data_IF_316114802831
#
_entry.id   IF_316114802831
#
_cell.length_a   1.000
_cell.length_b   1.000
_cell.length_c   1.000
_cell.angle_alpha   90.00
_cell.angle_beta   90.00
_cell.angle_gamma   90.00
#
_symmetry.space_group_name_H-M   'P 1'
#
loop_
_entity.id
_entity.type
_entity.pdbx_description
1 polymer ?
#
# COMPACT_ATOMS: atom_id res chain seq x y z
N UNK A 1 26.26 7.47 13.57
CA UNK A 1 26.02 7.62 11.78
C UNK A 1 24.80 8.05 11.28
N UNK A 2 24.24 8.75 10.52
CA UNK A 2 23.34 9.37 9.85
C UNK A 2 22.64 8.81 8.52
N UNK A 3 21.44 8.18 8.70
CA UNK A 3 20.99 8.05 7.64
C UNK A 3 19.21 8.54 7.31
N UNK A 4 19.64 9.26 5.99
CA UNK A 4 18.50 9.57 4.64
C UNK A 4 17.59 8.87 4.14
N UNK A 5 16.36 8.67 4.99
CA UNK A 5 15.28 7.96 3.98
C UNK A 5 14.63 8.98 2.84
N UNK A 6 14.49 8.29 1.46
CA UNK A 6 13.73 9.32 0.56
C UNK A 6 13.00 7.61 0.64
N UNK A 7 11.76 8.83 0.17
CA UNK A 7 10.77 7.95 -0.55
C UNK A 7 9.44 8.74 -1.31
N UNK A 8 8.70 7.84 -1.77
CA UNK A 8 8.31 8.34 -3.25
C UNK A 8 6.67 8.39 -3.37
N UNK A 9 5.71 8.63 -2.19
CA UNK A 9 4.74 9.09 -2.16
C UNK A 9 4.07 8.05 -0.72
N UNK A 10 2.93 8.41 -0.35
CA UNK A 10 2.01 7.75 0.63
C UNK A 10 2.36 6.34 1.00
N UNK A 11 2.35 5.62 0.33
CA UNK A 11 2.32 3.95 0.32
C UNK A 11 3.79 3.58 0.85
N UNK A 12 4.92 4.65 0.18
CA UNK A 12 6.08 4.52 0.34
C UNK A 12 6.76 4.60 1.70
N UNK A 13 6.09 5.96 2.37
CA UNK A 13 6.34 6.52 3.31
C UNK A 13 5.93 5.50 4.37
N UNK A 14 4.59 4.82 4.51
CA UNK A 14 4.04 3.79 5.42
C UNK A 14 5.52 2.45 5.35
N UNK A 15 5.97 2.59 4.10
CA UNK A 15 7.17 0.94 3.72
C UNK A 15 8.30 1.54 4.79
N UNK A 16 8.71 2.63 4.73
CA UNK A 16 9.80 3.54 4.79
C UNK A 16 9.67 3.46 6.65
N UNK A 17 8.87 4.01 6.94
CA UNK A 17 8.36 4.16 8.62
C UNK A 17 8.66 2.44 9.26
N UNK A 18 7.76 1.52 8.74
CA UNK A 18 8.16 -0.05 9.38
C UNK A 18 9.71 -0.16 9.64
N UNK A 19 10.67 -0.12 8.00
CA UNK A 19 11.84 -0.34 8.61
C UNK A 19 12.28 0.82 9.48
N UNK A 20 12.60 1.94 9.32
CA UNK A 20 13.17 3.11 10.47
C UNK A 20 12.10 2.46 12.13
N UNK A 21 11.37 2.40 11.48
CA UNK A 21 10.88 1.84 13.34
C UNK A 21 11.57 0.85 13.82
N UNK A 22 11.83 -0.46 13.14
CA UNK A 22 12.60 -1.31 13.27
C UNK A 22 14.23 -1.13 13.65
N UNK A 23 14.80 -0.32 13.17
CA UNK A 23 15.87 0.27 13.47
C UNK A 23 16.23 1.36 14.96
N UNK A 24 15.39 2.05 15.02
CA UNK A 24 15.41 2.71 16.41
C UNK A 24 14.76 1.58 17.64
N UNK A 25 14.71 0.28 17.85
CA UNK A 25 14.42 -0.33 18.75
C UNK A 25 16.16 -1.14 18.72
N UNK A 26 17.17 -0.42 18.02
CA UNK A 26 18.80 -1.17 18.11
C UNK A 26 19.75 -0.13 18.84
N UNK A 27 20.53 -0.45 20.07
CA UNK A 27 21.18 0.80 20.45
C UNK A 27 22.34 1.19 19.60
N UNK A 28 22.31 0.73 18.44
CA UNK A 28 23.58 1.14 17.09
C UNK A 28 23.14 2.16 16.38
N UNK A 29 21.18 2.28 16.92
CA UNK A 29 20.41 2.95 15.54
C UNK A 29 21.55 4.47 15.45
N UNK A 30 21.32 4.78 13.76
CA UNK A 30 21.56 5.91 13.45
C UNK A 30 20.48 7.08 13.77
N UNK A 31 20.96 8.42 13.64
CA UNK A 31 20.41 9.42 13.70
C UNK A 31 19.51 9.27 12.31
N UNK A 32 18.24 9.59 12.39
CA UNK A 32 17.42 9.23 11.69
C UNK A 32 17.39 10.33 10.91
N UNK A 33 16.40 10.51 9.33
CA UNK A 33 16.01 11.56 8.92
C UNK A 33 15.13 11.49 7.91
N UNK A 34 14.00 11.82 7.46
CA UNK A 34 13.45 11.46 6.25
C UNK A 34 13.15 12.99 5.45
N UNK A 35 13.24 11.95 3.52
CA UNK A 35 12.72 13.33 2.63
C UNK A 35 11.52 12.47 1.86
N UNK A 36 10.22 12.81 1.97
CA UNK A 36 9.23 12.78 0.83
C UNK A 36 9.31 13.15 -0.13
N UNK A 37 9.51 12.42 -1.00
CA UNK A 37 9.95 12.99 -2.29
C UNK A 37 8.48 13.68 -2.86
N UNK A 38 7.54 13.07 -2.51
CA UNK A 38 6.00 13.22 -2.65
C UNK A 38 4.83 12.98 -2.21
N UNK A 39 4.00 14.39 -1.14
CA UNK A 39 3.49 14.24 -0.15
C UNK A 39 3.78 15.01 1.21
N UNK A 40 3.44 15.14 1.69
CA UNK A 40 3.86 15.60 3.04
C UNK A 40 4.23 15.20 4.53
N UNK A 41 4.79 14.07 3.98
CA UNK A 41 5.54 12.91 5.11
C UNK A 41 4.78 12.46 6.69
N UNK A 42 3.25 12.99 6.35
CA UNK A 42 2.98 12.18 7.93
C UNK A 42 2.83 11.10 8.55
N UNK A 43 3.48 9.47 8.05
CA UNK A 43 3.89 8.72 8.44
C UNK A 43 4.89 8.55 8.96
N UNK A 44 5.40 10.08 9.06
CA UNK A 44 7.18 10.05 10.06
C UNK A 44 6.66 10.78 11.04
N UNK A 45 6.05 11.44 11.10
CA UNK A 45 5.68 12.36 12.71
C UNK A 45 5.27 11.48 13.76
N UNK A 46 4.75 10.15 13.72
CA UNK A 46 4.38 9.54 15.16
C UNK A 46 5.75 8.72 15.56
N UNK A 47 7.10 8.87 14.71
CA UNK A 47 8.20 8.31 15.07
C UNK A 47 9.17 9.60 15.32
N UNK A 48 8.84 10.53 15.53
CA UNK A 48 9.89 11.74 15.92
C UNK A 48 10.38 12.12 14.75
N UNK A 49 10.58 11.30 13.84
CA UNK A 49 11.72 11.33 12.62
C UNK A 49 11.78 12.65 11.83
N UNK A 50 12.63 13.72 12.00
CA UNK A 50 12.55 15.01 11.21
C UNK A 50 12.57 14.67 9.81
N UNK A 51 11.96 15.86 9.08
CA UNK A 51 11.34 15.73 8.02
C UNK A 51 12.41 16.89 7.21
N UNK A 52 13.51 16.62 6.58
CA UNK A 52 14.34 17.53 5.95
C UNK A 52 13.81 18.00 4.64
N UNK A 53 13.72 19.29 4.12
CA UNK A 53 13.73 20.67 2.86
C UNK A 53 12.31 20.58 2.91
N UNK A 54 12.12 20.79 1.87
CA UNK A 54 10.15 21.05 1.72
C UNK A 54 9.85 19.90 1.22
N UNK A 55 8.65 19.91 1.35
CA UNK A 55 7.81 19.12 1.07
C UNK A 55 6.20 19.01 1.03
N UNK A 56 5.86 18.68 0.03
CA UNK A 56 4.25 19.30 -0.86
C UNK A 56 3.85 18.25 -1.58
N UNK A 57 2.36 18.03 -1.38
CA UNK A 57 1.69 17.19 -2.14
C UNK A 57 0.75 17.75 -3.73
N UNK A 58 1.50 16.74 -4.35
CA UNK A 58 1.82 16.69 -5.85
C UNK A 58 0.54 16.53 -6.21
N UNK A 59 -0.20 17.28 -7.47
CA UNK A 59 -1.38 16.96 -7.98
C UNK A 59 -1.46 15.20 -8.49
N UNK A 60 -1.02 14.73 -8.89
CA UNK A 60 -0.80 13.16 -9.52
C UNK A 60 -0.06 12.16 -8.08
N UNK A 61 0.06 12.31 -7.27
CA UNK A 61 0.42 11.83 -5.85
C UNK A 61 1.34 11.01 -6.34
N UNK A 62 2.26 11.20 -6.77
CA UNK A 62 3.97 10.68 -7.52
C UNK A 62 3.77 9.59 -8.78
N UNK A 63 2.59 9.27 -9.24
CA UNK A 63 2.89 8.49 -10.55
C UNK A 63 3.03 9.56 -11.86
N UNK A 64 4.33 9.10 -11.43
CA UNK A 64 5.12 9.59 -13.28
C UNK A 64 4.92 8.85 -14.40
N UNK A 65 4.27 7.46 -14.18
CA UNK A 65 3.64 7.10 -14.91
C UNK A 65 2.24 7.05 -15.56
N UNK A 66 1.43 8.09 -15.13
CA UNK A 66 -0.20 8.57 -15.86
C UNK A 66 0.06 9.76 -16.33
N UNK A 67 0.05 9.87 -17.63
CA UNK A 67 -0.52 10.94 -18.30
C UNK A 67 0.72 12.40 -18.59
N UNK A 68 0.91 12.36 -19.97
CA UNK A 68 1.49 14.00 -20.12
C UNK A 68 0.70 14.68 -19.59
N UNK A 69 -0.88 14.78 -19.17
CA UNK A 69 -1.32 16.24 -18.71
C UNK A 69 -1.00 15.84 -16.94
N UNK A 70 -0.91 15.11 -16.95
CA UNK A 70 -0.79 15.02 -15.06
C UNK A 70 0.90 15.37 -15.06
N UNK A 71 1.46 15.35 -15.99
CA UNK A 71 2.85 15.67 -15.77
C UNK A 71 2.94 17.21 -15.74
N UNK A 72 2.45 17.80 -16.81
CA UNK A 72 2.19 19.42 -16.72
C UNK A 72 1.82 19.73 -15.60
N UNK A 73 0.76 19.26 -15.01
CA UNK A 73 -0.11 19.70 -13.98
C UNK A 73 1.12 19.98 -13.21
N UNK A 74 1.72 18.86 -12.90
CA UNK A 74 2.57 19.09 -11.45
C UNK A 74 3.85 20.00 -11.72
N UNK A 75 4.20 20.29 -13.23
CA UNK A 75 5.40 21.39 -13.41
C UNK A 75 4.82 22.30 -13.20
N UNK A 76 3.37 22.92 -13.12
CA UNK A 76 2.90 23.98 -13.17
C UNK A 76 2.34 24.04 -11.68
N UNK A 77 2.39 23.50 -11.10
CA UNK A 77 2.16 23.21 -9.64
C UNK A 77 3.28 23.26 -8.67
N UNK A 78 5.01 23.30 -9.64
CA UNK A 78 6.10 23.80 -8.85
C UNK A 78 6.72 23.03 -8.61
N UNK A 79 6.34 21.64 -9.28
CA UNK A 79 7.62 20.15 -9.55
C UNK A 79 9.14 20.32 -8.91
N UNK A 80 9.42 21.60 -10.36
CA UNK A 80 10.62 21.94 -10.40
C UNK A 80 11.38 22.38 -9.80
N UNK A 81 10.94 22.97 -8.92
CA UNK A 81 11.02 24.12 -7.39
C UNK A 81 11.22 23.48 -6.27
N UNK A 82 10.47 22.47 -5.82
CA UNK A 82 10.71 21.67 -5.40
C UNK A 82 11.71 20.27 -5.72
N UNK A 83 11.72 19.85 -6.31
CA UNK A 83 12.91 18.80 -6.74
C UNK A 83 13.91 19.70 -6.69
N UNK A 84 14.25 21.07 -7.23
CA UNK A 84 15.79 21.49 -6.58
C UNK A 84 15.88 22.07 -5.45
N UNK A 85 14.67 22.56 -4.48
CA UNK A 85 14.76 22.12 -2.96
C UNK A 85 15.48 21.25 -2.52
N UNK A 86 14.46 19.91 -2.95
CA UNK A 86 14.85 18.46 -2.32
C UNK A 86 16.32 17.86 -2.81
N UNK A 87 16.74 18.49 -3.95
CA UNK A 87 18.33 18.29 -4.73
C UNK A 87 19.05 18.92 -3.80
N UNK A 88 18.99 20.37 -3.22
CA UNK A 88 19.83 20.94 -2.36
C UNK A 88 19.84 20.53 -0.89
N UNK A 89 18.65 19.82 -0.32
CA UNK A 89 18.62 19.10 0.85
C UNK A 89 19.51 17.94 0.81
N UNK A 90 19.36 17.43 -0.45
CA UNK A 90 19.98 16.09 -0.42
C UNK A 90 21.41 16.24 -0.42
N UNK A 91 22.31 17.33 -1.05
CA UNK A 91 23.36 18.21 -0.72
C UNK A 91 24.04 18.21 0.31
N UNK A 92 23.34 19.10 0.74
CA UNK A 92 23.50 19.68 2.31
C UNK A 92 23.79 18.30 3.55
N UNK A 93 22.33 17.67 3.31
CA UNK A 93 23.15 16.05 3.74
C UNK A 93 24.34 14.96 3.46
N UNK A 94 24.53 15.42 2.16
CA UNK A 94 25.45 14.65 2.22
C UNK A 94 27.11 15.22 2.42
N UNK A 95 27.08 16.62 2.61
CA UNK A 95 28.34 17.02 3.53
C UNK A 95 28.19 16.47 4.67
N UNK A 96 27.72 15.83 5.36
CA UNK A 96 27.55 15.43 7.14
C UNK A 96 26.41 14.44 7.14
N UNK A 97 26.19 13.62 6.27
CA UNK A 97 25.61 12.27 6.75
C UNK A 97 26.17 11.07 5.60
N UNK A 98 26.18 9.85 6.36
CA UNK A 98 26.82 8.77 6.17
C UNK A 98 26.26 8.26 5.02
N UNK A 99 24.38 8.05 4.99
CA UNK A 99 23.86 7.06 4.15
C UNK A 99 22.73 7.61 3.87
N UNK A 100 22.22 7.04 2.67
CA UNK A 100 20.43 7.07 2.19
C UNK A 100 19.78 5.83 2.23
N UNK A 101 18.89 5.74 2.54
CA UNK A 101 17.90 4.05 2.53
C UNK A 101 16.77 4.86 1.10
N UNK A 102 16.76 4.56 -0.31
CA UNK A 102 15.81 4.87 -0.91
C UNK A 102 14.75 3.55 -0.93
N UNK A 103 13.33 4.25 -0.74
CA UNK A 103 12.19 3.50 -0.58
C UNK A 103 10.76 3.77 -2.22
N UNK A 104 10.56 2.44 -2.48
CA UNK A 104 10.14 2.93 -4.25
C UNK A 104 10.36 2.74 -5.07
N UNK A 105 10.64 3.88 -5.94
CA UNK A 105 10.80 3.64 -7.47
C UNK A 105 12.28 3.83 -8.12
N UNK A 106 12.03 4.09 -9.29
CA UNK A 106 13.31 4.43 -9.67
C UNK A 106 14.00 5.99 -9.39
N UNK A 107 12.55 7.31 -9.00
CA UNK A 107 13.23 8.49 -8.15
C UNK A 107 13.88 8.45 -7.15
N UNK A 108 13.60 7.70 -5.93
CA UNK A 108 14.67 8.02 -4.69
C UNK A 108 15.72 6.85 -5.28
N UNK A 109 15.54 6.35 -5.43
CA UNK A 109 16.95 5.48 -6.25
C UNK A 109 17.84 6.45 -7.05
N UNK A 110 17.43 7.05 -8.10
CA UNK A 110 18.43 8.59 -8.76
C UNK A 110 18.33 9.06 -7.71
N UNK A 111 17.83 9.50 -6.88
CA UNK A 111 18.57 10.80 -5.83
C UNK A 111 19.31 10.20 -5.01
N UNK A 112 18.67 9.33 -4.36
CA UNK A 112 20.60 8.36 -3.77
C UNK A 112 21.62 8.18 -4.27
N UNK A 113 21.84 7.74 -5.80
CA UNK A 113 22.66 7.47 -6.33
C UNK A 113 23.60 9.13 -6.47
N UNK A 114 22.64 9.93 -6.81
CA UNK A 114 23.07 11.43 -7.31
C UNK A 114 23.64 11.98 -6.01
N UNK A 115 23.13 11.45 -4.69
CA UNK A 115 23.38 12.34 -3.81
C UNK A 115 25.32 12.24 -3.69
N UNK A 116 26.22 11.26 -4.20
CA UNK A 116 27.25 11.01 -3.68
C UNK A 116 27.55 10.03 -2.99
N UNK A 117 26.70 9.58 -1.73
CA UNK A 117 26.84 8.97 -0.88
C UNK A 117 26.81 6.95 -0.67
N UNK A 118 27.03 5.93 -0.03
CA UNK A 118 26.45 4.79 0.25
C UNK A 118 25.01 4.91 -0.18
N UNK A 119 24.49 3.92 -0.41
CA UNK A 119 22.95 3.79 -0.06
C UNK A 119 22.50 2.49 -0.21
N UNK A 120 20.99 1.77 0.06
CA UNK A 120 20.55 0.86 -0.18
C UNK A 120 19.13 1.18 -0.91
N UNK A 121 18.64 0.23 -1.22
CA UNK A 121 17.47 0.59 -2.27
C UNK A 121 16.05 -0.51 -1.63
N UNK A 122 15.20 0.00 -1.35
CA UNK A 122 13.76 -0.88 -1.21
C UNK A 122 12.79 -0.99 -2.46
N UNK A 123 12.47 -1.98 -3.14
CA UNK A 123 12.17 -1.80 -4.17
C UNK A 123 10.40 -2.21 -4.16
N UNK A 124 9.63 -1.47 -4.15
CA UNK A 124 8.53 -1.29 -3.48
C UNK A 124 7.45 -1.36 -5.00
N UNK A 125 7.52 -0.66 -5.71
CA UNK A 125 6.76 -0.78 -7.02
C UNK A 125 6.71 -1.47 -8.07
N UNK A 126 7.76 -2.15 -8.16
CA UNK A 126 7.75 -3.32 -9.31
C UNK A 126 8.16 -4.78 -8.78
N UNK A 127 7.78 -5.72 -9.86
CA UNK A 127 7.67 -7.16 -9.42
C UNK A 127 7.82 -7.84 -10.50
N UNK A 128 9.12 -8.68 -11.00
CA UNK A 128 8.32 -10.03 -12.15
C UNK A 128 7.07 -10.39 -12.55
N UNK A 129 6.41 -10.94 -11.11
CA UNK A 129 5.56 -11.15 -11.97
C UNK A 129 4.48 -10.29 -12.75
N UNK A 130 4.65 -9.26 -12.72
CA UNK A 130 4.15 -8.47 -14.19
C UNK A 130 4.26 -9.36 -15.67
N UNK A 131 5.64 -9.66 -15.58
CA UNK A 131 6.00 -10.18 -16.95
C UNK A 131 6.27 -11.69 -16.47
N UNK A 132 6.22 -12.26 -16.09
CA UNK A 132 6.64 -13.74 -15.95
C UNK A 132 6.37 -14.52 -14.69
N UNK A 133 5.97 -15.61 -14.18
CA UNK A 133 5.57 -16.66 -12.92
C UNK A 133 6.47 -17.28 -12.83
N UNK A 134 6.21 -18.34 -12.10
CA UNK A 134 7.37 -19.75 -11.68
C UNK A 134 7.97 -20.42 -13.33
N UNK A 135 6.27 -20.97 -13.73
CA UNK A 135 6.37 -21.72 -14.81
C UNK A 135 6.98 -20.48 -16.57
N UNK A 136 7.07 -19.26 -16.34
CA UNK A 136 8.09 -18.72 -17.35
C UNK A 136 7.08 -17.16 -17.57
N UNK A 137 7.31 -16.80 -18.69
CA UNK A 137 6.85 -15.44 -19.08
C UNK A 137 5.39 -15.57 -19.81
N UNK A 138 4.36 -14.55 -18.93
CA UNK A 138 3.21 -14.68 -19.17
C UNK A 138 2.46 -14.26 -20.38
N UNK A 139 1.93 -14.95 -21.07
CA UNK A 139 0.82 -14.81 -22.14
C UNK A 139 0.33 -13.29 -22.40
N UNK A 140 -0.21 -12.79 -23.02
CA UNK A 140 -0.63 -11.71 -23.75
C UNK A 140 0.47 -10.52 -23.15
N UNK A 141 1.40 -10.05 -23.02
CA UNK A 141 1.90 -9.36 -22.60
C UNK A 141 2.27 -8.31 -23.55
N UNK A 142 2.74 -6.73 -23.79
CA UNK A 142 2.83 -6.06 -24.78
C UNK A 142 4.34 -5.90 -24.91
N UNK A 143 4.49 -6.54 -26.50
CA UNK A 143 5.90 -6.64 -26.38
C UNK A 143 7.30 -5.80 -26.09
N UNK A 144 6.86 -4.41 -25.97
CA UNK A 144 8.02 -4.02 -24.95
C UNK A 144 8.05 -3.40 -23.40
N UNK A 145 6.91 -4.72 -23.24
CA UNK A 145 7.51 -5.02 -21.33
C UNK A 145 8.29 -6.62 -21.08
N UNK A 146 9.31 -5.63 -20.73
CA UNK A 146 10.13 -6.76 -20.08
C UNK A 146 10.70 -6.91 -21.47
N UNK A 147 11.21 -5.67 -22.40
CA UNK A 147 12.48 -6.11 -23.79
C UNK A 147 13.94 -6.14 -23.18
N UNK A 148 13.77 -6.05 -21.38
CA UNK A 148 15.55 -5.50 -21.32
C UNK A 148 16.01 -6.90 -20.69
N UNK A 149 14.91 -7.92 -20.98
CA UNK A 149 14.85 -9.53 -19.78
C UNK A 149 14.59 -9.15 -18.34
N UNK A 150 13.98 -7.85 -17.70
CA UNK A 150 13.64 -8.01 -16.18
C UNK A 150 12.30 -6.55 -15.97
N UNK A 151 11.68 -6.61 -15.35
CA UNK A 151 10.69 -5.30 -15.24
C UNK A 151 11.72 -4.21 -14.65
N UNK A 152 12.58 -4.76 -13.97
CA UNK A 152 14.11 -3.38 -13.87
C UNK A 152 15.01 -3.63 -15.19
N UNK A 153 14.52 -1.44 -15.49
CA UNK A 153 15.16 -1.28 -16.88
C UNK A 153 16.50 -1.52 -16.86
N UNK A 154 17.31 -1.42 -17.83
CA UNK A 154 18.73 -1.43 -17.69
C UNK A 154 19.29 -0.34 -17.18
N UNK A 155 19.29 0.65 -16.90
CA UNK A 155 19.94 2.15 -16.21
C UNK A 155 19.29 2.16 -14.65
N UNK A 156 17.95 1.37 -14.14
CA UNK A 156 17.78 0.91 -12.83
C UNK A 156 18.71 0.08 -12.53
N UNK A 157 19.45 -0.83 -13.17
CA UNK A 157 20.14 -2.22 -13.01
C UNK A 157 21.22 -1.73 -12.72
N UNK A 158 22.08 -0.66 -13.67
CA UNK A 158 23.13 0.07 -13.67
C UNK A 158 22.95 0.87 -12.40
N UNK A 159 22.29 1.85 -11.61
CA UNK A 159 22.14 2.43 -10.34
C UNK A 159 22.46 1.18 -9.23
N UNK A 160 21.75 0.50 -9.31
CA UNK A 160 22.05 -0.68 -8.39
C UNK A 160 23.26 -1.52 -8.51
N UNK A 161 23.47 -1.55 -9.36
CA UNK A 161 24.84 -2.36 -8.94
C UNK A 161 25.99 -1.49 -9.20
N UNK A 162 25.96 -0.29 -8.51
CA UNK A 162 27.01 0.63 -8.36
C UNK A 162 27.29 0.00 -7.27
N UNK A 163 29.05 0.73 -7.13
CA UNK A 163 29.94 0.23 -5.85
C UNK A 163 29.10 1.11 -4.53
N UNK A 164 28.41 1.60 -4.65
CA UNK A 164 27.96 2.61 -3.82
C UNK A 164 26.41 1.92 -3.25
N UNK A 165 25.80 1.01 -3.92
CA UNK A 165 24.75 0.65 -3.94
C UNK A 165 25.15 -1.17 -3.01
N UNK A 166 24.96 -0.76 -2.19
CA UNK A 166 25.42 -1.42 -0.42
C UNK A 166 24.31 -2.45 -0.51
N UNK A 167 22.86 -2.35 -0.92
CA UNK A 167 21.59 -3.77 -0.89
C UNK A 167 20.94 -3.17 -1.68
N UNK A 168 20.03 -4.29 -2.36
CA UNK A 168 18.99 -3.96 -3.50
C UNK A 168 18.08 -5.18 -2.02
N UNK A 169 16.26 -4.32 -1.93
CA UNK A 169 15.66 -5.53 -1.45
C UNK A 169 14.12 -5.19 -2.02
N UNK A 170 14.13 -6.12 -3.43
CA UNK A 170 12.78 -6.43 -4.03
C UNK A 170 11.73 -6.88 -2.96
N UNK A 171 10.50 -6.52 -3.52
CA UNK A 171 9.11 -6.91 -2.61
C UNK A 171 8.98 -8.27 -3.00
N UNK A 172 9.39 -9.34 -3.28
CA UNK A 172 9.49 -10.57 -3.44
C UNK A 172 10.66 -11.57 -4.07
N UNK A 173 10.87 -12.81 -3.75
CA UNK A 173 11.96 -13.78 -4.25
C UNK A 173 12.16 -13.62 -5.99
N UNK A 174 11.20 -14.15 -6.81
CA UNK A 174 11.13 -14.22 -8.17
C UNK A 174 11.91 -12.94 -8.96
N UNK A 175 11.65 -11.67 -8.11
CA UNK A 175 12.25 -10.36 -8.67
C UNK A 175 13.49 -10.59 -7.95
N UNK A 176 13.82 -10.89 -6.97
CA UNK A 176 14.92 -11.13 -6.49
C UNK A 176 16.28 -11.65 -6.95
N UNK A 177 15.87 -13.21 -7.55
CA UNK A 177 16.00 -14.15 -7.97
C UNK A 177 17.03 -13.57 -9.54
N UNK A 178 15.75 -13.09 -10.34
CA UNK A 178 16.70 -12.61 -11.45
C UNK A 178 17.40 -11.07 -11.39
N UNK A 179 17.14 -10.67 -10.23
CA UNK A 179 18.33 -9.63 -10.27
C UNK A 179 20.19 -10.08 -10.03
N UNK A 180 19.45 -11.15 -9.27
CA UNK A 180 20.99 -11.68 -9.35
C UNK A 180 21.72 -12.25 -9.90
N UNK A 181 20.85 -12.10 -11.18
CA UNK A 181 21.49 -12.80 -12.55
C UNK A 181 22.31 -11.96 -12.86
N UNK A 182 22.54 -10.76 -12.17
CA UNK A 182 23.42 -9.24 -13.10
C UNK A 182 24.22 -9.18 -11.38
N UNK A 183 25.33 -8.85 -11.61
CA UNK A 183 26.22 -7.80 -9.88
C UNK A 183 25.34 -6.85 -9.02
N UNK A 184 24.55 -6.92 -8.87
CA UNK A 184 23.45 -6.54 -7.92
C UNK A 184 23.37 -6.96 -6.37
N UNK A 185 23.82 -6.18 -5.62
CA UNK A 185 23.44 -7.12 -4.24
C UNK A 185 21.97 -7.17 -3.79
N UNK A 186 21.42 -8.14 -4.19
CA UNK A 186 19.97 -8.16 -4.01
C UNK A 186 19.86 -8.86 -2.72
N UNK A 187 18.40 -8.80 -1.97
CA UNK A 187 18.53 -9.57 -0.68
C UNK A 187 16.84 -9.62 -0.58
N UNK A 188 16.77 -11.26 -0.44
CA UNK A 188 14.80 -11.30 -0.40
C UNK A 188 14.86 -11.46 1.18
N UNK A 189 14.30 -10.59 1.22
CA UNK A 189 13.43 -10.45 2.83
C UNK A 189 11.83 -10.38 2.64
N UNK A 190 11.50 -10.20 1.47
CA UNK A 190 9.87 -9.88 1.41
C UNK A 190 10.13 -8.54 1.56
N UNK A 191 8.62 -7.61 1.54
CA UNK A 191 7.44 -7.00 1.20
C UNK A 191 7.32 -6.34 3.01
N UNK A 192 8.28 -5.41 3.32
CA UNK A 192 7.51 -4.69 4.68
C UNK A 192 6.45 -3.88 4.75
N UNK A 193 5.74 -3.56 3.11
CA UNK A 193 4.19 -3.32 3.58
C UNK A 193 3.36 -4.77 4.50
N UNK A 194 3.95 -5.62 4.68
CA UNK A 194 3.26 -6.89 5.21
C UNK A 194 3.42 -6.31 6.53
N UNK A 195 4.34 -5.86 7.26
CA UNK A 195 4.43 -5.66 8.86
C UNK A 195 4.22 -5.31 9.50
N UNK A 196 3.85 -5.60 10.49
CA UNK A 196 2.74 -5.22 11.68
C UNK A 196 1.47 -5.45 11.04
N UNK A 197 1.37 -6.21 10.17
CA UNK A 197 -0.39 -6.53 9.89
C UNK A 197 -0.80 -8.02 11.01
N UNK A 198 -0.23 -8.68 10.87
CA UNK A 198 0.23 -10.06 11.45
C UNK A 198 0.43 -10.11 13.18
N UNK A 199 -0.59 -10.61 13.67
CA UNK A 199 -0.10 -10.64 15.37
C UNK A 199 0.86 -11.67 15.88
N UNK A 200 1.82 -11.08 16.12
CA UNK A 200 3.24 -11.86 16.82
C UNK A 200 2.89 -13.26 17.41
N UNK A 201 1.93 -13.68 17.79
CA UNK A 201 1.10 -14.82 17.92
C UNK A 201 -0.09 -15.19 17.76
N UNK A 202 -0.21 -15.68 16.45
CA UNK A 202 -1.75 -16.36 15.94
C UNK A 202 -2.09 -17.14 16.53
N UNK A 203 -3.39 -17.56 16.88
CA UNK A 203 -4.41 -18.34 17.31
C UNK A 203 -4.13 -20.07 16.73
N UNK A 204 -3.80 -20.28 17.78
CA UNK A 204 -3.45 -22.10 17.15
C UNK A 204 -4.15 -22.72 16.34
N UNK A 205 -4.10 -23.17 15.44
CA UNK A 205 -5.54 -23.78 14.25
C UNK A 205 -5.94 -24.63 15.31
N UNK A 206 -7.03 -24.78 15.34
CA UNK A 206 -7.77 -26.11 16.06
C UNK A 206 -8.47 -26.56 15.39
N UNK A 207 -8.45 -28.00 15.19
CA UNK A 207 -8.84 -29.09 14.08
C UNK A 207 -10.55 -29.18 14.80
N UNK A 208 -10.85 -28.33 14.32
CA UNK A 208 -12.71 -28.70 14.94
C UNK A 208 -13.39 -29.68 13.96
N UNK A 209 -14.04 -30.87 14.34
CA UNK A 209 -14.85 -32.11 13.58
C UNK A 209 -16.01 -31.88 12.41
N UNK A 210 -16.70 -30.51 13.04
CA UNK A 210 -17.41 -29.47 12.89
C UNK A 210 -17.61 -28.45 12.28
N UNK A 211 -16.18 -28.33 11.42
CA UNK A 211 -15.62 -26.82 11.12
C UNK A 211 -16.29 -26.36 9.90
N UNK A 212 -16.91 -27.74 9.13
CA UNK A 212 -18.01 -27.19 7.98
C UNK A 212 -19.08 -26.64 8.35
N UNK A 213 -19.80 -27.03 9.24
CA UNK A 213 -21.19 -26.99 9.45
C UNK A 213 -21.14 -25.51 10.73
N UNK A 214 -20.27 -25.55 11.34
CA UNK A 214 -19.77 -24.69 11.90
C UNK A 214 -19.34 -22.92 11.16
N UNK A 215 -18.42 -23.41 10.17
CA UNK A 215 -18.52 -22.24 8.85
C UNK A 215 -19.71 -21.78 8.58
N UNK A 216 -20.72 -22.42 7.85
CA UNK A 216 -21.97 -22.36 7.41
C UNK A 216 -22.80 -21.59 8.59
N UNK A 217 -23.02 -21.86 9.74
CA UNK A 217 -23.48 -20.55 10.95
C UNK A 217 -23.24 -19.18 11.07
N UNK A 218 -21.32 -19.55 11.07
CA UNK A 218 -20.88 -18.34 11.61
C UNK A 218 -20.90 -17.00 10.72
N UNK A 219 -21.11 -15.86 10.86
CA UNK A 219 -20.65 -14.01 10.21
C UNK A 219 -19.97 -14.78 9.33
N UNK A 220 -20.24 -14.08 8.38
CA UNK A 220 -19.55 -13.99 6.77
C UNK A 220 -19.16 -12.66 6.91
N UNK A 221 -17.52 -12.18 7.40
CA UNK A 221 -17.07 -10.95 7.24
C UNK A 221 -16.50 -11.01 6.31
N UNK A 222 -16.50 -9.26 5.56
CA UNK A 222 -15.97 -8.83 4.83
C UNK A 222 -15.81 -7.56 4.84
N UNK A 223 -14.52 -7.46 4.43
CA UNK A 223 -13.55 -6.16 4.07
C UNK A 223 -14.14 -5.26 2.96
N UNK A 224 -14.07 -4.06 3.26
CA UNK A 224 -14.31 -2.67 1.85
C UNK A 224 -12.95 -2.06 2.25
N UNK A 225 -12.63 -1.79 1.11
CA UNK A 225 -11.61 -1.00 0.55
C UNK A 225 -11.62 0.04 -0.56
N UNK A 226 -12.71 0.81 -0.27
CA UNK A 226 -12.28 1.89 -1.50
C UNK A 226 -11.72 2.50 -2.03
N UNK A 227 -10.01 2.89 -1.31
CA UNK A 227 -8.67 3.75 -1.69
C UNK A 227 -9.23 4.52 -0.87
N UNK A 228 -7.96 5.67 -0.57
CA UNK A 228 -7.54 6.62 0.05
C UNK A 228 -7.83 7.56 -0.55
N UNK A 229 -7.96 8.07 -2.00
CA UNK A 229 -7.78 9.42 -2.62
C UNK A 229 -8.80 9.88 -3.19
N UNK A 230 -9.18 11.48 -2.76
CA UNK A 230 -10.31 11.75 -3.71
C UNK A 230 -10.10 12.43 -4.98
N UNK A 231 -11.34 12.81 -5.57
CA UNK A 231 -12.63 11.93 -5.52
C UNK A 231 -13.00 10.44 -5.73
N UNK A 232 -11.86 9.71 -5.92
CA UNK A 232 -12.17 8.16 -6.62
C UNK A 232 -12.33 7.19 -5.11
N UNK A 233 -12.17 7.56 -4.49
CA UNK A 233 -12.72 7.04 -2.79
C UNK A 233 -13.90 6.53 -2.73
N UNK A 234 -13.96 7.97 -2.99
CA UNK A 234 -16.12 7.95 -3.20
C UNK A 234 -16.74 7.13 -3.82
N UNK A 235 -16.15 7.28 -5.24
CA UNK A 235 -16.71 7.09 -6.57
C UNK A 235 -16.77 5.03 -6.38
N UNK A 236 -15.53 4.85 -5.98
CA UNK A 236 -15.32 3.40 -5.29
C UNK A 236 -16.26 3.07 -4.50
N UNK A 237 -16.35 4.00 -3.71
CA UNK A 237 -17.16 3.82 -2.40
C UNK A 237 -18.96 2.97 -2.98
N UNK A 238 -19.11 3.63 -3.50
CA UNK A 238 -20.87 3.81 -4.57
C UNK A 238 -20.57 2.72 -5.25
N UNK A 239 -19.49 1.72 -5.97
CA UNK A 239 -19.47 0.58 -6.40
C UNK A 239 -19.19 0.12 -5.48
N UNK A 240 -18.80 -0.57 -4.72
CA UNK A 240 -18.58 -1.17 -3.51
C UNK A 240 -19.44 -1.01 -2.74
N UNK A 241 -20.74 -0.50 -2.50
CA UNK A 241 -22.19 -0.39 -1.78
C UNK A 241 -23.44 -1.17 -2.68
N UNK A 242 -23.43 -1.00 -4.09
CA UNK A 242 -23.72 -1.74 -5.17
C UNK A 242 -23.57 -3.05 -4.98
N UNK A 243 -22.13 -3.56 -4.79
CA UNK A 243 -22.14 -4.89 -5.09
C UNK A 243 -22.49 -5.61 -3.09
N UNK A 244 -21.93 -5.29 -2.67
CA UNK A 244 -22.56 -5.15 -0.77
C UNK A 244 -24.05 -5.50 -0.72
N UNK A 245 -24.63 -4.85 -1.94
CA UNK A 245 -26.26 -4.87 -1.92
C UNK A 245 -26.50 -6.11 -2.64
N UNK A 246 -25.85 -7.32 -3.73
CA UNK A 246 -26.23 -8.17 -4.27
C UNK A 246 -25.64 -9.12 -3.52
N UNK A 247 -24.82 -8.84 -2.49
CA UNK A 247 -24.35 -10.10 -1.31
C UNK A 247 -25.33 -10.16 -0.46
N UNK A 248 -25.88 -9.12 0.01
CA UNK A 248 -27.34 -9.44 0.94
C UNK A 248 -28.12 -10.00 0.31
N UNK A 249 -28.88 -10.07 -0.49
CA UNK A 249 -29.73 -10.71 -1.40
C UNK A 249 -29.28 -12.17 -1.59
N UNK A 250 -27.97 -12.44 -2.22
CA UNK A 250 -27.40 -14.00 -2.21
C UNK A 250 -27.34 -14.62 -1.04
N UNK A 251 -27.02 -13.49 0.01
CA UNK A 251 -26.59 -14.75 1.12
C UNK A 251 -27.71 -14.29 2.10
N UNK A 252 -29.16 -14.09 1.92
CA UNK A 252 -30.26 -13.43 3.04
C UNK A 252 -30.13 -14.34 4.12
N UNK A 253 -29.65 -15.49 3.87
CA UNK A 253 -30.26 -16.64 5.24
C UNK A 253 -28.97 -16.70 6.59
N UNK A 254 -28.11 -15.63 6.13
CA UNK A 254 -26.18 -15.64 6.63
C UNK A 254 -25.86 -14.71 7.11
N UNK A 255 -25.86 -14.42 8.55
CA UNK A 255 -25.26 -12.83 9.03
C UNK A 255 -24.14 -12.47 7.94
N UNK A 256 -24.23 -11.23 7.90
CA UNK A 256 -23.14 -10.73 7.22
C UNK A 256 -22.34 -9.42 7.79
N UNK A 257 -21.48 -9.36 8.01
CA UNK A 257 -20.43 -7.93 8.92
C UNK A 257 -19.38 -7.67 7.78
N UNK A 258 -19.95 -6.32 7.15
CA UNK A 258 -18.84 -5.26 6.57
C UNK A 258 -18.15 -4.97 7.53
N UNK A 259 -16.55 -5.17 7.30
CA UNK A 259 -15.99 -4.01 7.66
C UNK A 259 -14.99 -3.37 6.75
N UNK A 260 -15.79 -1.42 6.64
CA UNK A 260 -14.91 -0.51 5.77
C UNK A 260 -13.75 0.26 6.67
N UNK A 261 -12.63 -0.25 5.93
CA UNK A 261 -11.02 0.20 6.40
C UNK A 261 -11.17 1.57 5.69
N UNK A 262 -11.87 2.95 6.34
CA UNK A 262 -11.74 4.21 5.39
C UNK A 262 -10.32 4.77 6.01
N UNK A 263 -9.63 5.36 5.00
CA UNK A 263 -8.41 6.15 5.20
C UNK A 263 -8.86 7.59 5.96
N UNK A 264 -8.21 7.61 7.06
CA UNK A 264 -8.17 9.17 7.85
C UNK A 264 -8.56 10.54 7.22
N UNK A 265 -7.54 10.99 5.93
CA UNK A 265 -7.98 11.43 4.81
C UNK A 265 -9.07 11.78 4.44
N UNK A 266 -10.13 10.95 4.64
CA UNK A 266 -11.83 10.70 3.80
C UNK A 266 -12.54 11.52 4.78
N UNK A 267 -13.22 12.11 4.43
CA UNK A 267 -14.78 12.52 5.33
C UNK A 267 -15.54 11.41 5.60
N UNK A 268 -16.28 10.90 6.42
CA UNK A 268 -17.12 10.14 6.71
C UNK A 268 -18.41 10.15 6.35
N UNK A 269 -18.57 11.82 5.60
CA UNK A 269 -20.40 12.55 5.42
C UNK A 269 -20.66 11.64 3.75
N UNK A 270 -19.67 12.02 2.92
CA UNK A 270 -20.00 11.11 1.48
C UNK A 270 -20.31 9.66 1.59
N UNK A 271 -19.80 9.05 2.86
CA UNK A 271 -19.97 8.21 2.94
C UNK A 271 -20.83 7.64 3.37
N UNK A 272 -21.36 8.05 4.42
CA UNK A 272 -22.72 8.20 5.18
C UNK A 272 -23.81 8.26 4.13
N UNK A 273 -23.77 9.31 3.55
CA UNK A 273 -24.65 9.83 2.28
C UNK A 273 -25.07 8.72 1.63
N UNK A 274 -24.08 7.90 1.26
CA UNK A 274 -24.19 6.65 0.14
C UNK A 274 -25.21 5.39 0.94
N UNK A 275 -24.27 5.31 2.35
CA UNK A 275 -25.49 3.95 2.62
C UNK A 275 -26.61 4.98 3.08
N UNK A 276 -27.13 5.65 3.63
CA UNK A 276 -28.61 6.30 3.14
C UNK A 276 -29.27 5.78 2.33
N UNK A 277 -28.71 6.50 1.04
CA UNK A 277 -29.22 6.63 -0.31
C UNK A 277 -29.43 5.18 -0.31
N UNK A 278 -28.35 4.40 -0.22
CA UNK A 278 -28.70 2.76 -0.13
C UNK A 278 -29.68 2.03 0.48
N UNK A 279 -30.49 2.69 1.46
CA UNK A 279 -31.18 2.37 2.74
C UNK A 279 -30.85 1.46 3.67
N UNK A 280 -30.05 2.36 4.07
CA UNK A 280 -28.52 1.56 5.23
C UNK A 280 -29.56 2.64 6.67
N UNK A 281 -29.53 2.00 7.51
CA UNK A 281 -30.32 2.94 8.90
C UNK A 281 -28.98 2.67 9.96
N UNK A 282 -28.35 3.61 10.01
CA UNK A 282 -27.52 4.22 11.14
C UNK A 282 -27.40 3.83 12.44
N UNK A 283 -27.13 3.41 13.50
CA UNK A 283 -27.40 2.54 14.40
C UNK A 283 -26.11 3.03 15.75
N UNK A 284 -26.91 2.85 16.94
CA UNK A 284 -24.95 3.10 17.76
C UNK A 284 -24.49 1.88 18.00
N UNK A 285 -23.69 2.08 17.74
CA UNK A 285 -22.17 0.72 18.05
C UNK A 285 -22.64 0.12 19.16
N UNK A 286 -22.95 -0.81 19.68
CA UNK A 286 -22.58 -1.76 20.86
C UNK A 286 -21.19 -1.97 21.41
N UNK A 287 -21.26 -2.23 22.44
CA UNK A 287 -19.84 -2.34 23.08
C UNK A 287 -18.63 -2.91 22.69
N UNK A 288 -19.45 -4.42 21.83
CA UNK A 288 -18.45 -5.21 21.54
C UNK A 288 -19.73 -5.98 20.10
N UNK A 289 -19.19 -5.43 19.53
CA UNK A 289 -19.94 -6.04 17.82
C UNK A 289 -19.42 -7.06 17.60
N UNK A 290 -19.87 -8.38 17.61
CA UNK A 290 -19.32 -9.06 17.10
C UNK A 290 -18.60 -9.98 17.38
N UNK A 291 -17.83 -9.56 19.10
CA UNK A 291 -16.55 -10.06 19.62
C UNK A 291 -15.82 -9.15 19.40
N UNK A 292 -15.58 -7.86 18.11
CA UNK A 292 -14.59 -7.48 17.36
C UNK A 292 -14.16 -6.12 18.95
N UNK A 293 -12.77 -6.25 19.06
CA UNK A 293 -12.07 -4.68 20.05
C UNK A 293 -11.49 -3.85 18.80
N UNK A 294 -13.00 -3.13 19.01
CA UNK A 294 -12.55 -1.49 17.82
C UNK A 294 -12.09 -0.53 19.04
N UNK A 295 -11.02 0.19 18.23
CA UNK A 295 -10.42 1.14 18.88
C UNK A 295 -10.73 2.36 18.47
N UNK A 296 -11.41 2.08 17.58
CA UNK A 296 -11.83 3.53 17.26
C UNK A 296 -13.26 3.70 17.92
N UNK A 297 -13.13 4.70 18.60
CA UNK A 297 -14.54 5.80 19.32
C UNK A 297 -15.15 6.65 17.86
N UNK A 298 -14.64 6.49 16.90
CA UNK A 298 -15.88 7.25 16.02
C UNK A 298 -15.91 6.28 14.80
N UNK A 299 -16.17 5.15 15.22
CA UNK A 299 -16.67 4.43 14.00
C UNK A 299 -17.58 4.31 14.13
N UNK A 300 -18.49 4.34 13.04
CA UNK A 300 -19.85 4.38 12.44
C UNK A 300 -20.66 3.02 12.12
N UNK A 301 -21.62 2.70 12.68
CA UNK A 301 -22.20 1.11 12.33
C UNK A 301 -23.96 1.71 11.81
N UNK A 302 -24.09 0.68 10.69
CA UNK A 302 -25.33 0.60 9.78
C UNK A 302 -26.10 -0.60 9.56
N UNK A 303 -26.92 -0.55 9.83
CA UNK A 303 -27.76 -1.94 9.24
C UNK A 303 -28.82 -2.39 8.13
N UNK A 304 -28.97 -3.12 7.79
CA UNK A 304 -29.68 -3.17 6.37
C UNK A 304 -29.98 -4.90 6.86
N UNK A 305 -31.16 -5.29 6.36
CA UNK A 305 -31.48 -6.88 5.96
C UNK A 305 -30.03 -7.85 7.36
N UNK A 306 -30.48 -8.70 7.15
CA UNK A 306 -29.02 -9.65 7.95
C UNK A 306 -27.64 -9.08 7.54
N UNK A 307 -27.32 -8.18 7.32
CA UNK A 307 -26.05 -7.23 7.10
C UNK A 307 -25.66 -6.05 8.17
N UNK A 308 -24.80 -5.84 9.05
CA UNK A 308 -23.96 -4.69 9.60
C UNK A 308 -22.71 -4.18 9.00
N UNK A 309 -22.83 -3.47 8.62
CA UNK A 309 -21.57 -2.43 8.27
C UNK A 309 -21.12 -1.72 9.09
N UNK A 310 -19.78 -1.52 9.56
CA UNK A 310 -18.92 -0.86 10.35
C UNK A 310 -17.82 0.18 9.53
N UNK A 311 -18.18 1.41 9.60
CA UNK A 311 -16.92 2.54 9.13
C UNK A 311 -15.37 2.54 10.19
N UNK A 312 -14.86 2.54 10.00
CA UNK A 312 -13.78 2.61 11.03
C UNK A 312 -12.57 3.65 10.08
N UNK A 313 -11.76 4.18 10.47
CA UNK A 313 -10.60 5.17 10.33
C UNK A 313 -9.77 4.81 11.28
N UNK A 314 -9.89 4.51 12.21
CA UNK A 314 -8.06 3.67 13.35
C UNK A 314 -8.05 2.30 13.36
N UNK A 315 -9.21 1.09 12.77
CA UNK A 315 -8.85 -0.03 13.30
C UNK A 315 -8.83 -0.66 11.92
N UNK A 316 -7.87 -0.05 10.86
CA UNK A 316 -7.16 -0.84 9.74
C UNK A 316 -6.91 -2.88 9.76
N UNK A 317 -5.82 -2.37 10.61
CA UNK A 317 -5.17 -4.08 10.70
C UNK A 317 -6.11 -4.83 11.45
N UNK A 318 -7.55 -4.59 12.57
CA UNK A 318 -8.06 -5.14 12.86
C UNK A 318 -9.47 -5.86 11.80
N UNK A 319 -9.47 -4.52 10.54
CA UNK A 319 -10.78 -4.80 9.67
C UNK A 319 -9.82 -6.22 8.30
N UNK A 320 -8.42 -5.88 7.97
CA UNK A 320 -7.91 -6.99 7.96
C UNK A 320 -8.03 -7.88 8.11
N UNK A 321 -7.22 -8.55 9.19
CA UNK A 321 -7.50 -9.64 9.92
C UNK A 321 -8.36 -10.32 10.48
N UNK A 322 -10.07 -9.67 10.31
CA UNK A 322 -11.18 -10.05 10.64
C UNK A 322 -12.36 -10.64 9.50
N UNK A 323 -11.54 -9.92 8.27
CA UNK A 323 -12.69 -9.90 7.14
C UNK A 323 -12.05 -12.14 6.45
N UNK A 324 -12.81 -12.19 5.87
CA UNK A 324 -12.44 -13.56 5.29
C UNK A 324 -12.14 -13.45 4.06
N UNK A 325 -12.84 -12.41 3.39
CA UNK A 325 -12.44 -12.23 1.82
C UNK A 325 -12.50 -10.35 1.41
N UNK A 326 -11.86 -9.61 0.66
CA UNK A 326 -12.32 -8.40 0.35
C UNK A 326 -12.80 -7.84 -0.80
N UNK A 327 -13.79 -6.79 -0.50
CA UNK A 327 -14.10 -5.94 -2.08
C UNK A 327 -13.16 -5.07 -1.84
N UNK A 328 -12.25 -4.51 -3.06
CA UNK A 328 -11.15 -3.60 -3.29
C UNK A 328 -11.08 -3.02 -4.47
N UNK A 329 -10.44 -1.70 -4.65
CA UNK A 329 -10.34 -0.84 -5.44
C UNK A 329 -9.10 0.20 -5.09
N UNK A 330 -8.27 -0.43 -4.04
CA UNK A 330 -7.05 -0.05 -3.13
C UNK A 330 -5.68 -0.95 -3.71
N UNK A 331 -4.53 0.02 -4.19
CA UNK A 331 -4.08 -0.93 -4.37
C UNK A 331 -3.03 -1.76 -3.86
N UNK A 332 -1.98 -1.26 -2.52
CA UNK A 332 -1.27 -1.75 -1.70
C UNK A 332 -2.45 -2.34 -0.66
N UNK A 333 -3.38 -1.73 -0.16
CA UNK A 333 -4.27 -2.49 0.73
C UNK A 333 -5.11 -3.98 0.52
N UNK A 334 -5.00 -4.16 -1.39
CA UNK A 334 -5.34 -5.51 -1.65
C UNK A 334 -4.56 -6.37 -1.63
N UNK A 335 -2.91 -5.89 -2.07
CA UNK A 335 -1.94 -6.48 -2.11
C UNK A 335 -1.64 -7.24 -0.11
N UNK A 336 -1.81 -6.49 0.17
CA UNK A 336 -1.78 -6.33 1.96
C UNK A 336 -2.89 -7.93 2.39
N UNK A 337 -3.73 -7.60 1.77
CA UNK A 337 -5.16 -8.21 2.50
C UNK A 337 -4.71 -10.04 2.07
N UNK A 338 -4.84 -9.60 0.15
CA UNK A 338 -4.05 -10.92 -0.11
C UNK A 338 -2.75 -11.42 0.41
N UNK A 339 -1.72 -11.03 0.55
CA UNK A 339 -0.51 -11.38 1.57
C UNK A 339 -1.03 -12.48 2.56
N UNK A 340 -2.06 -11.94 3.34
CA UNK A 340 -2.47 -12.88 4.49
C UNK A 340 -2.69 -13.91 4.15
N UNK A 341 -2.96 -14.26 2.64
CA UNK A 341 -3.67 -15.69 2.16
C UNK A 341 -4.97 -15.90 2.14
N UNK A 342 -5.79 -14.40 1.73
CA UNK A 342 -6.96 -14.31 1.93
C UNK A 342 -7.56 -13.74 0.25
N UNK A 343 -8.98 -14.15 -0.02
CA UNK A 343 -8.94 -14.04 -1.46
C UNK A 343 -9.90 -12.40 -1.40
N UNK A 344 -9.53 -11.81 -2.40
CA UNK A 344 -9.67 -10.46 -3.06
C UNK A 344 -10.44 -10.68 -3.91
N UNK A 345 -11.62 -9.52 -4.38
CA UNK A 345 -12.63 -9.47 -5.55
C UNK A 345 -12.38 -7.57 -5.94
N UNK A 346 -11.41 -7.69 -6.78
CA UNK A 346 -11.01 -6.25 -7.16
C UNK A 346 -12.36 -6.03 -8.22
N UNK A 347 -12.37 -4.67 -8.55
CA UNK A 347 -12.99 -3.92 -9.52
C UNK A 347 -12.39 -2.65 -10.28
N UNK A 348 -12.50 -2.81 -11.25
CA UNK A 348 -11.86 -1.31 -12.18
C UNK A 348 -12.96 -0.08 -11.69
N UNK A 349 -12.41 1.25 -10.71
CA UNK A 349 -13.03 1.94 -10.75
C UNK A 349 -12.85 3.08 -12.12
N UNK A 350 -13.65 4.35 -12.17
CA UNK A 350 -13.59 4.58 -13.70
C UNK A 350 -12.85 5.89 -13.43
N UNK A 351 -11.51 6.31 -12.06
CA UNK A 351 -10.57 7.08 -11.68
C UNK A 351 -9.26 6.59 -12.24
N UNK A 352 -8.48 7.59 -12.60
CA UNK A 352 -7.16 7.08 -13.05
C UNK A 352 -5.95 6.46 -12.01
N UNK A 353 -6.55 5.85 -10.64
CA UNK A 353 -6.15 5.22 -10.21
C UNK A 353 -5.88 3.62 -9.93
N UNK A 354 -7.33 3.06 -10.25
CA UNK A 354 -7.43 1.90 -10.21
C UNK A 354 -8.17 1.13 -11.32
N UNK A 355 -7.55 1.43 -12.66
CA UNK A 355 -7.89 1.43 -14.32
C UNK A 355 -7.58 -0.14 -14.54
N UNK A 356 -8.83 -0.31 -15.49
CA UNK A 356 -8.46 -1.95 -15.95
C UNK A 356 -7.18 -2.70 -16.24
N UNK A 357 -6.45 -1.66 -16.66
CA UNK A 357 -4.84 -2.28 -16.67
C UNK A 357 -3.88 -2.25 -15.32
N UNK A 358 -4.57 -1.16 -14.60
CA UNK A 358 -4.03 -1.57 -13.24
C UNK A 358 -4.51 -3.05 -12.45
N UNK A 359 -5.47 -3.12 -12.53
CA UNK A 359 -6.39 -3.92 -12.03
C UNK A 359 -5.98 -5.93 -12.38
N UNK A 360 -5.78 -5.54 -14.10
CA UNK A 360 -4.99 -6.52 -14.36
C UNK A 360 -3.37 -6.83 -14.47
N UNK A 361 -2.84 -5.84 -14.75
CA UNK A 361 -1.49 -6.15 -13.57
C UNK A 361 -1.70 -6.90 -12.31
N UNK A 362 -1.65 -5.93 -11.49
CA UNK A 362 -1.97 -6.57 -10.01
C UNK A 362 -2.72 -7.84 -10.07
N UNK A 363 -3.43 -8.17 -11.16
CA UNK A 363 -4.07 -9.53 -10.80
C UNK A 363 -2.72 -10.74 -11.29
N UNK A 364 -1.80 -9.85 -12.35
CA UNK A 364 -0.60 -11.34 -12.41
C UNK A 364 0.36 -11.23 -11.38
N UNK A 365 0.16 -10.26 -10.52
CA UNK A 365 1.17 -10.08 -9.63
C UNK A 365 0.65 -10.90 -7.91
N UNK A 366 -0.84 -10.78 -8.17
CA UNK A 366 -1.24 -11.62 -6.61
C UNK A 366 -2.14 -13.21 -6.99
N UNK A 367 -1.43 -13.64 -8.47
CA UNK A 367 -2.04 -14.92 -8.60
C UNK A 367 -3.78 -14.76 -8.89
#
# INVERSE_FOLDING_TARGET
MRLLCLSNGHGEDVIAVQILQELQHYSTCPELAALPLVGEGKAYLPLDIPIIGSVEQMPSGGFIYMSQQQVWRDVQGGLVQLIWSQLKAIRRWAKSGDFILAVGDIVPLLFAWWSGLPYGFVGTAKSEYYLRDESGWLANRPRWEGWSGSVYLPWERWLMSNRRCNGVFPRDTLTTEILKQWSIPAFDLGNPMMDGIYPDYPAPMVYDKNAELNETKRTLTITLLPGSRIPEAYHNWDQIILAVSGLLNTFASRSLLFLAAIAPGLSQDPLREVLVAHRWNEVTLPSHPFNLQLKDKQALAFTKQNGTLILTQNDYNLCLLQGDFCIAMAGTATEQFVGLGKPAIAMPGVGPQYTPAFAEAQTRLLG
#
